data_IF_336161871840
#
_entry.id   IF_336161871840
#
_cell.length_a   1.000
_cell.length_b   1.000
_cell.length_c   1.000
_cell.angle_alpha   90.00
_cell.angle_beta   90.00
_cell.angle_gamma   90.00
#
_symmetry.space_group_name_H-M   'P 1'
#
loop_
_entity.id
_entity.type
_entity.pdbx_description
1 polymer ?
#
# COMPACT_ATOMS: atom_id res chain seq x y z
N UNK A 1 -20.26 2.17 -2.55
CA UNK A 1 -19.44 1.69 -2.71
C UNK A 1 -19.65 0.12 -2.46
N UNK A 2 -18.91 -0.69 -2.78
CA UNK A 2 -18.92 -2.33 -3.20
C UNK A 2 -17.45 -3.09 -3.16
N UNK A 3 -17.61 -4.19 -2.39
CA UNK A 3 -16.63 -5.17 -2.25
C UNK A 3 -15.94 -5.57 -3.43
N UNK A 4 -14.66 -5.86 -3.34
CA UNK A 4 -14.54 -6.35 -4.87
C UNK A 4 -14.71 -8.03 -5.06
N UNK A 5 -15.73 -8.74 -5.73
CA UNK A 5 -16.38 -9.87 -5.93
C UNK A 5 -15.34 -10.73 -6.17
N UNK A 6 -15.19 -11.56 -5.14
CA UNK A 6 -13.85 -12.74 -4.97
C UNK A 6 -14.96 -14.37 -4.87
N UNK A 7 -14.92 -15.27 -5.68
CA UNK A 7 -15.24 -17.06 -5.83
C UNK A 7 -15.56 -17.28 -4.18
N UNK A 8 -15.22 -17.29 -3.40
CA UNK A 8 -15.63 -17.62 -2.10
C UNK A 8 -16.73 -16.62 -1.31
N UNK A 9 -16.56 -15.86 -1.63
CA UNK A 9 -17.70 -14.59 -1.53
C UNK A 9 -16.85 -13.95 -0.23
N UNK A 10 -15.78 -14.18 0.03
CA UNK A 10 -15.46 -13.57 1.81
C UNK A 10 -14.69 -12.12 0.95
N UNK A 11 -14.63 -10.48 1.21
CA UNK A 11 -14.49 -9.35 1.03
C UNK A 11 -12.71 -9.81 0.81
N UNK A 12 -12.07 -8.97 -0.21
CA UNK A 12 -10.73 -8.84 -0.06
C UNK A 12 -10.62 -7.63 -0.59
N UNK A 13 -9.58 -6.61 0.24
CA UNK A 13 -8.96 -5.22 -0.72
C UNK A 13 -7.13 -5.55 -0.68
N UNK A 14 -7.27 -4.89 -1.92
CA UNK A 14 -5.87 -4.66 -2.01
C UNK A 14 -5.53 -2.94 -1.78
N UNK A 15 -4.56 -2.86 -0.97
CA UNK A 15 -4.42 -1.35 -0.32
C UNK A 15 -3.22 -1.34 0.07
N UNK A 16 -2.38 -0.18 0.15
CA UNK A 16 -1.65 0.59 0.58
C UNK A 16 -1.13 1.08 1.86
N UNK A 17 -0.05 1.16 2.60
CA UNK A 17 -0.03 2.11 3.88
C UNK A 17 1.04 3.67 3.02
N UNK A 18 0.99 4.95 3.53
CA UNK A 18 2.10 5.61 3.28
C UNK A 18 2.08 6.37 4.86
N UNK A 19 3.50 6.30 4.97
CA UNK A 19 4.12 7.07 6.16
C UNK A 19 5.37 7.70 5.89
N UNK A 20 5.78 8.48 6.84
CA UNK A 20 7.40 9.05 6.68
C UNK A 20 8.08 8.41 7.96
N UNK A 21 9.04 7.86 6.13
CA UNK A 21 10.94 7.34 7.29
C UNK A 21 11.36 8.25 7.61
N UNK A 22 12.09 8.25 8.76
CA UNK A 22 13.68 8.82 9.06
C UNK A 22 14.60 8.39 8.31
N UNK A 23 15.65 8.43 7.29
CA UNK A 23 16.90 8.50 7.08
C UNK A 23 18.15 8.91 7.96
N UNK A 24 19.22 8.14 8.39
CA UNK A 24 19.88 8.42 9.35
C UNK A 24 20.81 8.95 8.22
N UNK A 25 21.05 10.47 8.25
CA UNK A 25 22.23 11.05 7.79
C UNK A 25 23.31 11.41 8.58
N UNK A 26 23.29 10.97 9.37
CA UNK A 26 24.60 11.40 10.80
C UNK A 26 24.59 12.22 11.28
N UNK A 27 23.57 13.66 11.23
CA UNK A 27 23.03 14.82 12.13
C UNK A 27 21.65 14.43 12.85
N UNK A 28 21.87 14.15 14.05
CA UNK A 28 21.40 13.99 15.44
C UNK A 28 20.41 15.23 15.60
N UNK A 29 20.46 16.31 15.10
CA UNK A 29 19.82 17.45 15.52
C UNK A 29 18.33 17.19 14.09
N UNK A 30 19.16 17.09 12.72
CA UNK A 30 17.94 16.99 12.37
C UNK A 30 16.81 15.45 12.08
N UNK A 31 17.71 14.75 12.55
CA UNK A 31 16.94 13.19 13.20
C UNK A 31 15.79 13.84 14.21
N UNK A 32 16.19 14.06 15.03
CA UNK A 32 15.57 14.89 16.41
C UNK A 32 14.46 15.65 15.63
N UNK A 33 14.44 16.31 14.93
CA UNK A 33 13.32 17.35 13.93
C UNK A 33 12.72 16.54 13.55
N UNK A 34 13.12 15.87 12.86
CA UNK A 34 12.18 14.45 12.19
C UNK A 34 11.13 14.18 12.94
N UNK A 35 11.61 13.55 14.01
CA UNK A 35 10.98 13.04 14.62
C UNK A 35 9.91 13.59 15.56
N UNK A 36 10.22 15.20 16.14
CA UNK A 36 9.51 15.73 16.31
C UNK A 36 8.17 16.40 15.80
N UNK A 37 8.48 16.29 14.12
CA UNK A 37 7.65 17.12 12.83
C UNK A 37 6.62 15.51 12.88
N UNK A 38 7.46 14.32 13.09
CA UNK A 38 6.10 12.64 12.83
C UNK A 38 5.25 12.95 13.97
N UNK A 39 5.76 13.32 15.08
CA UNK A 39 4.73 13.05 16.18
C UNK A 39 4.14 14.06 16.51
N UNK A 40 4.17 14.80 15.72
CA UNK A 40 3.18 16.46 16.12
C UNK A 40 1.97 15.88 14.86
N UNK A 41 2.43 15.69 13.40
CA UNK A 41 1.27 14.88 12.26
C UNK A 41 1.04 13.73 12.76
N UNK A 42 1.61 13.10 13.15
CA UNK A 42 0.94 11.13 13.39
C UNK A 42 0.81 11.00 15.03
N UNK A 43 1.08 12.01 16.12
CA UNK A 43 0.23 11.27 17.58
C UNK A 43 -0.94 12.17 17.81
N UNK A 44 -1.22 13.15 17.00
CA UNK A 44 -2.05 14.32 17.68
C UNK A 44 -3.34 14.28 16.80
N UNK A 45 -4.26 13.72 17.61
CA UNK A 45 -5.91 13.53 16.66
C UNK A 45 -5.77 13.96 16.08
N UNK A 46 -6.10 15.58 16.30
CA UNK A 46 -6.64 16.50 15.75
C UNK A 46 -5.74 16.72 14.43
N UNK A 47 -4.38 16.69 14.60
CA UNK A 47 -3.17 17.22 13.46
C UNK A 47 -3.28 15.50 12.33
N UNK A 48 -3.65 14.53 12.91
CA UNK A 48 -4.03 13.34 11.98
C UNK A 48 -5.02 13.15 11.24
N UNK A 49 -6.22 13.90 11.81
CA UNK A 49 -7.57 14.16 11.23
C UNK A 49 -7.37 15.04 10.15
N UNK A 50 -6.58 16.42 10.51
CA UNK A 50 -6.79 16.98 8.99
C UNK A 50 -6.09 16.59 8.21
N UNK A 51 -4.86 16.39 8.66
CA UNK A 51 -3.59 15.78 7.31
C UNK A 51 -4.39 14.65 6.59
N UNK A 52 -4.99 13.61 7.33
CA UNK A 52 -5.45 12.76 6.74
C UNK A 52 -6.79 12.93 5.58
N UNK A 53 -7.53 13.61 6.22
CA UNK A 53 -8.93 15.00 5.20
C UNK A 53 -8.36 15.16 3.72
N UNK A 54 -6.88 15.94 4.17
CA UNK A 54 -6.57 16.75 3.06
C UNK A 54 -6.10 16.03 1.96
N UNK A 55 -5.49 14.44 2.72
CA UNK A 55 -4.73 13.63 1.56
C UNK A 55 -6.09 12.68 0.89
N UNK A 56 -7.57 12.75 1.61
CA UNK A 56 -8.55 12.42 1.35
C UNK A 56 -7.68 10.12 1.32
N UNK A 57 -6.99 10.03 2.41
CA UNK A 57 -7.02 8.97 2.99
C UNK A 57 -7.56 8.43 4.07
N UNK A 58 -7.50 7.15 4.74
CA UNK A 58 -8.40 6.71 6.12
C UNK A 58 -7.00 6.60 6.86
N UNK A 59 -7.26 7.41 8.34
CA UNK A 59 -6.28 7.41 9.31
C UNK A 59 -6.10 5.37 9.88
N UNK A 60 -4.35 5.57 9.95
CA UNK A 60 -4.22 4.05 10.64
C UNK A 60 -4.21 3.81 11.91
N UNK A 61 -4.71 4.83 12.51
CA UNK A 61 -4.95 4.99 14.31
C UNK A 61 -6.27 5.21 14.44
N UNK A 62 -6.86 3.63 15.14
CA UNK A 62 -8.19 3.67 15.77
C UNK A 62 -8.52 5.00 16.63
N UNK A 63 -7.53 5.43 17.69
CA UNK A 63 -8.17 6.16 18.09
C UNK A 63 -8.39 7.59 17.59
N UNK A 64 -8.47 8.06 16.23
CA UNK A 64 -8.97 9.03 15.63
C UNK A 64 -10.34 8.85 15.44
N UNK A 65 -10.73 8.02 15.25
CA UNK A 65 -12.10 7.61 14.88
C UNK A 65 -12.63 7.71 13.38
N UNK A 66 -13.83 8.12 13.14
CA UNK A 66 -14.63 8.26 11.25
C UNK A 66 -14.28 9.40 11.74
N UNK A 67 -13.37 9.74 10.47
CA UNK A 67 -13.02 11.27 10.08
C UNK A 67 -13.62 11.87 9.39
N UNK A 68 -14.80 10.46 8.63
CA UNK A 68 -15.44 10.87 7.90
C UNK A 68 -16.87 11.14 7.96
N UNK A 69 -17.25 10.61 9.45
CA UNK A 69 -18.59 11.11 9.60
C UNK A 69 -19.45 12.34 8.93
N UNK A 70 -20.63 12.10 8.52
CA UNK A 70 -21.86 12.87 7.61
C UNK A 70 -21.42 12.90 6.45
N UNK A 71 -20.15 11.92 6.05
CA UNK A 71 -20.08 11.85 4.60
C UNK A 71 -20.32 10.26 4.48
N UNK A 72 -21.75 9.55 3.47
CA UNK A 72 -22.05 8.46 3.64
C UNK A 72 -21.26 7.65 2.88
N UNK A 73 -20.67 8.29 1.72
CA UNK A 73 -19.86 7.08 0.68
C UNK A 73 -18.00 7.25 1.10
N UNK A 74 -17.57 7.85 1.90
CA UNK A 74 -16.25 7.62 2.94
C UNK A 74 -16.68 6.71 4.15
N UNK A 75 -17.79 7.42 4.93
CA UNK A 75 -17.89 6.20 5.61
C UNK A 75 -18.40 4.47 5.61
N UNK A 76 -19.01 4.60 4.20
CA UNK A 76 -18.64 2.97 3.51
C UNK A 76 -17.97 2.98 3.71
N UNK A 77 -16.23 3.37 2.18
CA UNK A 77 -15.33 3.16 2.03
C UNK A 77 -14.39 3.08 3.69
N UNK A 78 -14.67 3.54 4.52
CA UNK A 78 -13.73 3.21 6.16
C UNK A 78 -13.99 1.88 6.41
N UNK A 79 -15.01 1.14 6.18
CA UNK A 79 -15.61 -0.03 6.85
C UNK A 79 -14.95 -1.27 5.94
N UNK A 80 -14.59 -1.11 4.85
CA UNK A 80 -13.65 -1.99 4.02
C UNK A 80 -12.32 -1.87 4.38
N UNK A 81 -11.56 -0.93 5.47
CA UNK A 81 -10.18 -1.16 5.81
C UNK A 81 -10.11 -2.40 6.70
N UNK A 82 -11.39 -3.01 7.49
CA UNK A 82 -11.80 -4.67 7.81
C UNK A 82 -10.73 -5.51 6.63
N UNK A 83 -10.93 -5.58 5.41
CA UNK A 83 -10.65 -6.34 4.74
C UNK A 83 -9.58 -6.30 3.87
N UNK A 84 -9.01 -5.64 4.21
CA UNK A 84 -7.14 -5.34 4.02
C UNK A 84 -6.27 -7.01 4.08
N UNK A 85 -5.82 -7.15 3.61
CA UNK A 85 -4.87 -8.49 2.82
C UNK A 85 -3.33 -8.14 3.47
N UNK A 86 -2.82 -9.08 3.37
CA UNK A 86 -1.46 -9.38 4.17
C UNK A 86 -0.54 -8.34 3.11
N UNK A 87 0.64 -7.59 3.65
CA UNK A 87 0.79 -6.45 2.81
C UNK A 87 2.27 -7.07 2.12
N UNK A 88 1.75 -7.25 1.00
CA UNK A 88 2.52 -8.09 -0.33
C UNK A 88 3.83 -7.24 -0.64
N UNK A 89 3.83 -5.87 -0.05
CA UNK A 89 5.35 -5.30 -0.81
C UNK A 89 6.50 -5.98 0.21
N UNK A 90 6.40 -6.64 1.36
CA UNK A 90 7.56 -7.46 2.17
C UNK A 90 7.77 -8.66 1.23
N UNK A 91 7.16 -8.89 0.33
CA UNK A 91 7.54 -10.46 -0.26
C UNK A 91 8.96 -10.39 -1.09
N UNK A 92 10.07 -11.03 -0.19
CA UNK A 92 11.24 -11.28 -1.49
C UNK A 92 11.22 -11.51 -2.40
N UNK A 93 11.86 -10.04 -3.55
CA UNK A 93 11.71 -10.28 -5.02
C UNK A 93 10.83 -9.30 -5.47
N UNK A 94 9.77 -8.71 -4.83
CA UNK A 94 8.85 -8.08 -5.09
C UNK A 94 9.13 -7.14 -5.62
N UNK A 95 9.80 -6.15 -6.04
CA UNK A 95 10.29 -4.97 -6.76
C UNK A 95 10.81 -5.82 -8.33
N UNK A 96 11.27 -6.29 -8.06
CA UNK A 96 11.50 -7.29 -9.28
C UNK A 96 9.73 -8.01 -9.83
N UNK A 97 9.45 -8.58 -9.36
CA UNK A 97 7.71 -9.25 -9.70
C UNK A 97 7.35 -8.42 -10.20
N UNK A 98 7.03 -6.89 -9.59
CA UNK A 98 6.00 -5.91 -9.94
C UNK A 98 6.61 -5.31 -11.24
N UNK A 99 7.73 -5.23 -11.45
CA UNK A 99 8.25 -4.86 -13.49
C UNK A 99 8.10 -6.21 -13.75
N UNK A 100 8.36 -7.25 -13.87
CA UNK A 100 8.22 -7.92 -14.78
C UNK A 100 6.67 -8.22 -15.03
N UNK A 101 5.70 -8.30 -14.21
CA UNK A 101 4.20 -7.57 -14.26
C UNK A 101 3.88 -7.41 -15.28
N UNK A 102 4.52 -5.66 -15.08
CA UNK A 102 3.99 -4.98 -16.34
C UNK A 102 5.22 -5.09 -17.83
N UNK A 103 5.95 -5.94 -17.50
CA UNK A 103 6.61 -6.02 -18.95
C UNK A 103 6.30 -7.54 -19.73
N UNK A 104 5.23 -8.03 -18.75
CA UNK A 104 4.47 -8.98 -19.13
C UNK A 104 3.79 -8.79 -20.15
N UNK A 105 3.02 -7.63 -19.43
CA UNK A 105 1.63 -7.50 -19.53
C UNK A 105 1.84 -6.09 -21.44
N UNK A 106 3.21 -5.68 -21.13
CA UNK A 106 3.99 -5.13 -22.69
C UNK A 106 4.00 -6.22 -23.80
N UNK A 107 4.71 -6.92 -23.34
CA UNK A 107 4.73 -7.85 -24.18
C UNK A 107 3.63 -8.74 -25.04
N UNK A 108 2.38 -8.70 -24.29
CA UNK A 108 1.51 -9.30 -24.37
C UNK A 108 0.62 -8.27 -25.55
N UNK A 109 0.68 -7.27 -24.89
CA UNK A 109 -0.02 -6.04 -25.37
C UNK A 109 0.44 -5.98 -27.36
N UNK A 110 1.75 -6.26 -27.24
CA UNK A 110 2.70 -5.82 -28.26
C UNK A 110 2.64 -7.23 -29.26
N UNK A 111 1.72 -8.31 -28.74
CA UNK A 111 1.83 -9.60 -29.86
C UNK A 111 2.57 -10.81 -29.80
N UNK A 112 3.19 -10.71 -28.25
CA UNK A 112 3.94 -11.85 -27.71
C UNK A 112 3.16 -12.63 -27.45
N UNK A 113 3.21 -13.97 -27.46
CA UNK A 113 2.47 -15.01 -27.02
C UNK A 113 2.18 -15.15 -25.54
N UNK A 114 1.09 -15.38 -25.28
CA UNK A 114 0.78 -15.48 -24.10
C UNK A 114 1.25 -16.25 -22.94
N UNK A 115 1.14 -17.52 -23.46
CA UNK A 115 1.67 -18.28 -22.58
C UNK A 115 3.55 -18.41 -22.10
N UNK A 116 4.28 -17.38 -23.29
CA UNK A 116 5.80 -17.28 -23.42
C UNK A 116 5.80 -16.57 -22.87
N UNK A 117 4.93 -15.12 -22.62
CA UNK A 117 5.15 -13.73 -21.85
C UNK A 117 4.88 -14.10 -20.57
N UNK A 118 3.93 -15.26 -20.20
CA UNK A 118 3.49 -15.67 -18.59
C UNK A 118 4.96 -16.20 -17.86
N UNK A 119 5.48 -17.41 -18.75
CA UNK A 119 6.49 -18.58 -18.78
C UNK A 119 7.59 -17.17 -18.12
N UNK A 120 8.00 -16.24 -18.54
CA UNK A 120 9.19 -15.76 -18.44
C UNK A 120 8.79 -14.63 -17.49
N UNK A 121 7.65 -14.17 -17.42
CA UNK A 121 7.46 -13.43 -15.97
C UNK A 121 7.57 -14.71 -14.56
N UNK A 122 6.84 -15.80 -14.30
CA UNK A 122 7.19 -16.52 -13.30
C UNK A 122 8.25 -16.74 -13.07
N UNK A 123 9.38 -17.26 -14.16
CA UNK A 123 10.90 -17.55 -14.22
C UNK A 123 11.63 -16.27 -13.75
N UNK A 124 11.51 -15.24 -13.66
CA UNK A 124 12.22 -13.70 -13.38
C UNK A 124 11.90 -13.59 -12.03
N UNK A 125 10.34 -14.13 -11.93
CA UNK A 125 9.73 -13.24 -10.38
C UNK A 125 10.55 -14.49 -9.44
N UNK A 126 10.33 -15.50 -9.53
CA UNK A 126 10.97 -16.74 -8.88
C UNK A 126 11.83 -16.53 -8.51
N UNK A 127 13.07 -16.14 -9.37
CA UNK A 127 14.43 -16.17 -9.33
C UNK A 127 15.14 -14.89 -8.54
N UNK A 128 13.96 -13.70 -8.75
CA UNK A 128 14.11 -12.67 -7.65
C UNK A 128 13.94 -12.99 -6.50
N UNK A 129 12.74 -13.00 -6.20
CA UNK A 129 12.38 -14.44 -4.60
C UNK A 129 13.08 -15.07 -4.30
N UNK A 130 14.09 -15.97 -4.92
CA UNK A 130 15.10 -17.28 -4.24
C UNK A 130 16.13 -16.20 -4.16
N UNK A 131 16.64 -15.11 -4.97
CA UNK A 131 17.83 -14.48 -4.37
C UNK A 131 17.68 -13.15 -2.65
N UNK A 132 16.76 -13.24 -2.59
CA UNK A 132 16.04 -12.32 -1.66
C UNK A 132 15.65 -13.37 -0.40
N UNK A 133 15.87 -14.39 -0.30
CA UNK A 133 15.34 -15.47 0.31
C UNK A 133 16.35 -15.53 1.47
#
# INVERSE_FOLDING_TARGET
PMAFPTESGDPKLCGGIWGFGIFDNGDEAKIKAAKTFIEFIAADPAQVKDSVLASTYFPVRTSVGDIYAGNEVMSEYSKFMGYLGDYYQITPGWATARTEWWNMLQRVGTGEDVATSVATFVQNANAAAAAEA
#
